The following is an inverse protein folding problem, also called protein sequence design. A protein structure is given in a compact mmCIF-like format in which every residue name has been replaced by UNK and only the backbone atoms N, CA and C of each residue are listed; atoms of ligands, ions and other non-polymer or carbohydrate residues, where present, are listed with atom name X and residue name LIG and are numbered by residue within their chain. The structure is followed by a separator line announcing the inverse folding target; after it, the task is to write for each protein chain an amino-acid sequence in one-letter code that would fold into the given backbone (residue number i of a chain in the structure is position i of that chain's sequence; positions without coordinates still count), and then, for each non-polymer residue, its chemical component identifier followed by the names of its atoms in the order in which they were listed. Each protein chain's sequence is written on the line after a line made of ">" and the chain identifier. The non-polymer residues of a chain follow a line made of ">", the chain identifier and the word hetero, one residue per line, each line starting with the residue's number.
data_IF_077953718421
#
_entry.id   IF_077953718421
#
_cell.length_a   1.000
_cell.length_b   1.000
_cell.length_c   1.000
_cell.angle_alpha   90.00
_cell.angle_beta   90.00
_cell.angle_gamma   90.00
#
_symmetry.space_group_name_H-M   'P 1'
#
loop_
_entity.id
_entity.type
_entity.pdbx_description
1 polymer ?
#
# COMPACT_ATOMS: atom_id res chain seq x y z
N UNK A 1 -64.51 -139.73 62.13
CA UNK A 1 -63.75 -138.99 61.30
C UNK A 1 -64.15 -137.52 61.45
N UNK A 2 -64.05 -136.69 62.27
CA UNK A 2 -63.79 -135.06 62.22
C UNK A 2 -62.71 -134.65 62.68
N UNK A 3 -62.20 -134.01 61.54
CA UNK A 3 -60.75 -133.26 61.85
C UNK A 3 -60.62 -132.54 62.52
N UNK A 4 -60.34 -132.74 64.07
CA UNK A 4 -59.92 -132.08 65.22
C UNK A 4 -58.35 -130.72 64.61
N UNK A 5 -58.66 -129.88 63.49
CA UNK A 5 -57.87 -129.29 63.61
C UNK A 5 -57.77 -128.39 65.07
N UNK A 6 -56.55 -128.42 65.32
CA UNK A 6 -55.89 -128.52 66.75
C UNK A 6 -55.75 -127.11 67.05
N UNK A 7 -56.51 -126.54 68.58
CA UNK A 7 -56.34 -125.34 69.04
C UNK A 7 -54.87 -125.09 68.33
N UNK A 8 -53.81 -125.50 68.13
CA UNK A 8 -52.71 -124.79 67.59
C UNK A 8 -52.89 -124.06 66.24
N UNK A 9 -53.36 -124.69 65.26
CA UNK A 9 -54.05 -124.12 64.17
C UNK A 9 -54.48 -122.79 64.14
N UNK A 10 -55.68 -122.97 65.14
CA UNK A 10 -55.89 -121.23 65.28
C UNK A 10 -56.09 -120.68 65.99
N UNK A 11 -55.01 -120.55 66.73
CA UNK A 11 -54.29 -119.45 67.74
C UNK A 11 -53.23 -119.33 66.72
N UNK A 12 -52.66 -119.98 65.72
CA UNK A 12 -51.60 -119.74 64.35
C UNK A 12 -52.54 -118.58 63.51
N UNK A 13 -53.49 -118.92 62.80
CA UNK A 13 -53.99 -118.31 62.34
C UNK A 13 -54.75 -116.79 62.30
N UNK A 14 -55.15 -116.90 64.02
CA UNK A 14 -55.26 -115.65 64.38
C UNK A 14 -53.81 -114.85 65.36
N UNK A 15 -52.97 -115.48 65.07
CA UNK A 15 -51.63 -114.55 65.01
C UNK A 15 -50.99 -113.94 63.49
N UNK A 16 -51.87 -114.85 62.74
CA UNK A 16 -51.21 -113.86 61.55
C UNK A 16 -52.07 -113.07 61.05
N UNK A 17 -53.50 -113.30 61.07
CA UNK A 17 -54.76 -112.20 60.65
C UNK A 17 -54.30 -110.85 61.33
N UNK A 18 -53.79 -111.01 62.59
CA UNK A 18 -53.22 -109.91 63.57
C UNK A 18 -51.55 -109.14 63.45
N UNK A 19 -50.97 -109.62 63.00
CA UNK A 19 -49.67 -109.86 62.26
C UNK A 19 -49.79 -108.68 60.47
N UNK A 20 -50.86 -109.60 60.14
CA UNK A 20 -51.69 -108.89 59.07
C UNK A 20 -52.18 -107.72 59.06
N UNK A 21 -53.16 -107.80 59.86
CA UNK A 21 -53.64 -106.11 60.42
C UNK A 21 -52.86 -105.24 60.66
N UNK A 22 -51.52 -105.32 61.37
CA UNK A 22 -50.68 -104.53 61.50
C UNK A 22 -49.77 -103.94 60.27
N UNK A 23 -49.85 -104.92 59.51
CA UNK A 23 -48.91 -104.18 58.30
C UNK A 23 -49.56 -103.68 57.25
N UNK A 24 -50.88 -104.17 57.48
CA UNK A 24 -52.23 -102.84 56.44
C UNK A 24 -52.24 -102.01 56.77
N UNK A 25 -52.16 -101.98 58.37
CA UNK A 25 -51.69 -100.66 59.13
C UNK A 25 -50.76 -99.56 59.34
N UNK A 26 -49.75 -100.48 58.97
CA UNK A 26 -47.89 -99.80 58.74
C UNK A 26 -48.13 -99.35 57.31
N UNK A 27 -48.62 -99.96 56.46
CA UNK A 27 -48.38 -99.76 54.85
C UNK A 27 -49.91 -98.44 54.47
N UNK A 28 -50.80 -98.45 55.32
CA UNK A 28 -51.58 -97.26 55.07
C UNK A 28 -51.08 -95.57 55.77
N UNK A 29 -50.35 -95.91 56.70
CA UNK A 29 -49.86 -95.11 57.22
C UNK A 29 -48.26 -94.52 56.42
N UNK A 30 -47.64 -95.33 55.84
CA UNK A 30 -46.60 -94.87 54.98
C UNK A 30 -47.27 -94.42 53.60
N UNK A 31 -48.28 -94.90 52.90
CA UNK A 31 -49.21 -94.26 51.60
C UNK A 31 -49.36 -93.00 51.88
N UNK A 32 -50.06 -93.00 53.36
CA UNK A 32 -50.19 -91.19 53.92
C UNK A 32 -49.31 -90.44 53.68
N UNK A 33 -48.10 -91.18 54.12
CA UNK A 33 -46.81 -90.29 54.29
C UNK A 33 -46.31 -90.15 53.23
N UNK A 34 -45.91 -90.83 52.39
CA UNK A 34 -45.63 -90.58 50.60
C UNK A 34 -46.65 -89.63 49.90
N UNK A 35 -47.80 -89.59 50.00
CA UNK A 35 -48.84 -88.62 49.17
C UNK A 35 -48.10 -87.06 50.25
N UNK A 36 -48.25 -87.09 50.84
CA UNK A 36 -47.71 -86.00 51.52
C UNK A 36 -46.50 -85.42 51.36
N UNK A 37 -45.55 -86.40 51.22
CA UNK A 37 -44.68 -86.07 50.64
C UNK A 37 -44.09 -85.39 48.85
N UNK A 38 -45.15 -86.27 48.56
CA UNK A 38 -45.31 -85.91 46.84
C UNK A 38 -46.26 -84.83 46.39
N UNK A 39 -46.86 -84.22 47.34
CA UNK A 39 -47.60 -83.15 47.71
C UNK A 39 -46.42 -81.60 47.58
N UNK A 40 -45.96 -81.73 48.61
CA UNK A 40 -44.26 -81.13 49.29
C UNK A 40 -43.45 -81.27 48.21
N UNK A 41 -43.17 -82.22 47.34
CA UNK A 41 -42.62 -81.85 45.83
C UNK A 41 -43.09 -81.16 45.21
N UNK A 42 -44.15 -81.43 44.71
CA UNK A 42 -44.87 -80.22 43.60
C UNK A 42 -44.85 -79.30 44.35
N UNK A 43 -45.49 -78.55 45.57
CA UNK A 43 -45.23 -77.45 45.49
C UNK A 43 -43.96 -76.80 45.44
N UNK A 44 -42.61 -77.31 45.90
CA UNK A 44 -41.23 -77.24 45.73
C UNK A 44 -40.61 -76.60 43.97
N UNK A 45 -41.47 -78.32 43.22
CA UNK A 45 -41.13 -78.07 41.60
C UNK A 45 -42.14 -76.77 40.97
N UNK A 46 -42.94 -76.19 41.96
CA UNK A 46 -43.78 -74.91 41.23
C UNK A 46 -42.72 -73.45 41.61
N UNK A 47 -42.59 -73.55 43.15
CA UNK A 47 -41.57 -72.96 43.52
C UNK A 47 -40.23 -72.04 42.57
N UNK A 48 -39.23 -73.46 42.50
CA UNK A 48 -38.81 -73.29 41.46
C UNK A 48 -38.85 -72.97 40.31
N UNK A 49 -40.01 -73.24 39.57
CA UNK A 49 -40.31 -72.55 38.07
C UNK A 49 -40.35 -70.91 37.94
N UNK A 50 -41.54 -71.19 39.13
CA UNK A 50 -41.60 -68.94 38.77
C UNK A 50 -40.30 -68.24 39.55
N UNK A 51 -39.42 -68.83 40.11
CA UNK A 51 -37.97 -68.54 40.43
C UNK A 51 -37.34 -68.33 39.07
N UNK A 52 -37.25 -69.50 38.21
CA UNK A 52 -36.43 -69.48 36.99
C UNK A 52 -37.31 -68.53 36.13
N UNK A 53 -38.67 -68.25 35.73
CA UNK A 53 -39.27 -67.56 35.10
C UNK A 53 -39.13 -66.17 35.54
N UNK A 54 -38.99 -65.63 36.68
CA UNK A 54 -38.05 -64.15 37.33
C UNK A 54 -37.20 -63.79 36.99
N UNK A 55 -36.29 -65.06 36.66
CA UNK A 55 -34.68 -64.79 36.72
C UNK A 55 -34.29 -64.43 35.63
N UNK A 56 -35.53 -64.52 34.15
CA UNK A 56 -35.48 -65.04 32.77
C UNK A 56 -36.07 -63.17 32.61
N UNK A 57 -36.79 -62.70 33.40
CA UNK A 57 -37.64 -61.07 33.18
C UNK A 57 -36.27 -60.57 33.48
N UNK A 58 -35.72 -60.85 34.75
CA UNK A 58 -34.48 -59.93 35.03
C UNK A 58 -33.36 -60.08 34.08
N UNK A 59 -32.80 -61.10 33.38
CA UNK A 59 -31.92 -60.82 32.83
C UNK A 59 -32.62 -60.21 31.07
N UNK A 60 -33.39 -60.19 30.99
CA UNK A 60 -34.19 -59.36 29.69
C UNK A 60 -34.42 -57.85 30.12
N UNK A 61 -34.53 -57.34 31.10
CA UNK A 61 -34.25 -56.25 31.31
C UNK A 61 -32.65 -55.65 31.71
N UNK A 62 -32.08 -56.61 31.96
CA UNK A 62 -30.48 -56.30 32.06
C UNK A 62 -29.84 -55.81 30.89
N UNK A 63 -30.17 -56.88 30.15
CA UNK A 63 -29.86 -56.82 28.76
C UNK A 63 -30.61 -55.52 27.67
N UNK A 64 -31.52 -55.06 28.18
CA UNK A 64 -32.28 -53.46 27.76
C UNK A 64 -31.76 -52.45 28.01
N UNK A 65 -31.07 -52.67 29.54
CA UNK A 65 -30.44 -51.58 30.28
C UNK A 65 -29.25 -51.31 29.43
N UNK A 66 -28.29 -52.70 29.00
CA UNK A 66 -27.29 -52.68 28.49
C UNK A 66 -27.26 -52.01 27.58
N UNK A 67 -28.22 -51.97 26.46
CA UNK A 67 -28.14 -51.70 24.87
C UNK A 67 -28.62 -49.89 25.44
N UNK A 68 -29.42 -49.50 26.16
CA UNK A 68 -29.70 -48.12 26.84
C UNK A 68 -28.17 -47.55 27.31
N UNK A 69 -27.37 -47.82 27.93
CA UNK A 69 -25.91 -47.59 27.99
C UNK A 69 -25.20 -47.67 27.23
N UNK A 70 -25.14 -48.61 26.25
CA UNK A 70 -23.83 -48.38 24.94
C UNK A 70 -24.41 -47.52 24.03
N UNK A 71 -25.99 -47.22 23.94
CA UNK A 71 -26.09 -45.85 23.10
C UNK A 71 -25.90 -44.32 23.76
N UNK A 72 -25.90 -44.48 25.17
CA UNK A 72 -25.59 -43.40 25.56
C UNK A 72 -24.00 -43.02 25.48
N UNK A 73 -23.11 -44.28 26.06
CA UNK A 73 -21.72 -43.96 25.64
C UNK A 73 -21.63 -43.48 24.16
N UNK A 74 -21.76 -43.90 22.81
CA UNK A 74 -21.67 -43.66 21.65
C UNK A 74 -21.96 -42.56 21.50
N UNK A 75 -23.08 -41.90 21.95
CA UNK A 75 -23.51 -40.47 21.93
C UNK A 75 -22.51 -39.55 22.78
N UNK A 76 -21.94 -39.78 23.91
CA UNK A 76 -20.66 -38.89 24.15
C UNK A 76 -19.39 -38.96 23.36
N UNK A 77 -19.49 -40.25 22.83
CA UNK A 77 -18.01 -40.14 21.94
C UNK A 77 -18.21 -39.54 20.63
N UNK A 78 -19.16 -39.15 20.36
CA UNK A 78 -19.00 -38.26 19.78
C UNK A 78 -19.23 -36.70 19.91
N UNK A 79 -19.96 -36.29 20.93
CA UNK A 79 -20.01 -35.21 20.94
C UNK A 79 -18.37 -34.87 22.07
N UNK A 80 -17.56 -35.90 22.59
CA UNK A 80 -16.30 -35.38 22.51
C UNK A 80 -15.25 -35.10 21.03
N UNK A 81 -15.41 -35.88 20.50
CA UNK A 81 -14.84 -35.73 18.78
C UNK A 81 -15.56 -34.41 18.61
N UNK A 82 -16.98 -33.59 18.56
CA UNK A 82 -17.27 -32.75 18.08
C UNK A 82 -16.71 -31.30 18.96
N UNK A 83 -16.38 -31.73 20.62
CA UNK A 83 -16.06 -30.42 21.47
C UNK A 83 -14.72 -30.13 21.00
N UNK A 84 -13.94 -31.49 20.78
CA UNK A 84 -11.99 -31.21 20.43
C UNK A 84 -11.80 -30.65 18.61
N UNK A 85 -12.80 -30.03 18.05
CA UNK A 85 -12.87 -29.51 16.89
C UNK A 85 -13.13 -28.17 16.75
N UNK A 86 -13.69 -27.58 17.82
CA UNK A 86 -13.82 -25.99 18.31
C UNK A 86 -12.26 -25.49 18.81
N UNK A 87 -11.65 -25.60 19.23
CA UNK A 87 -10.59 -25.23 19.93
C UNK A 87 -9.35 -24.84 18.64
N UNK A 88 -9.63 -26.04 17.70
CA UNK A 88 -8.66 -25.73 16.37
C UNK A 88 -9.57 -24.63 15.27
N UNK A 89 -10.10 -24.59 15.39
CA UNK A 89 -10.98 -23.95 14.02
C UNK A 89 -10.78 -22.12 15.28
N UNK A 90 -11.08 -22.36 16.81
CA UNK A 90 -10.70 -20.96 17.10
C UNK A 90 -9.52 -20.60 17.09
N UNK A 91 -8.04 -20.82 17.17
CA UNK A 91 -6.88 -20.76 17.29
C UNK A 91 -6.80 -19.84 15.86
N UNK A 92 -6.90 -21.00 14.74
CA UNK A 92 -6.58 -20.69 13.35
C UNK A 92 -7.11 -19.00 12.63
N UNK A 93 -8.85 -18.53 13.43
CA UNK A 93 -9.20 -17.59 13.35
C UNK A 93 -8.73 -16.44 14.47
N UNK A 94 -8.08 -16.92 15.27
CA UNK A 94 -7.14 -15.94 16.03
C UNK A 94 -6.19 -15.39 15.62
N UNK A 95 -5.23 -16.42 14.92
CA UNK A 95 -3.88 -15.99 14.12
C UNK A 95 -4.44 -14.90 12.69
N UNK A 96 -5.51 -15.44 11.91
CA UNK A 96 -5.97 -14.51 11.06
C UNK A 96 -6.05 -13.08 11.53
N UNK A 97 -6.95 -12.99 12.29
CA UNK A 97 -7.48 -11.70 13.24
C UNK A 97 -5.95 -10.52 13.78
N UNK A 98 -5.12 -11.61 13.83
CA UNK A 98 -3.64 -11.08 14.35
C UNK A 98 -3.03 -10.53 13.18
N UNK A 99 -2.85 -11.00 11.97
CA UNK A 99 -2.02 -10.91 10.89
C UNK A 99 -2.79 -9.76 10.38
N UNK A 100 -4.09 -9.84 10.42
CA UNK A 100 -5.25 -8.90 9.83
C UNK A 100 -4.72 -7.30 10.54
N UNK A 101 -4.50 -7.05 11.69
CA UNK A 101 -4.67 -6.33 13.00
C UNK A 101 -2.86 -6.04 12.88
N UNK A 102 -2.12 -7.04 12.51
CA UNK A 102 -1.05 -5.99 11.97
C UNK A 102 -0.71 -5.09 10.83
N UNK A 103 -1.24 -6.23 10.07
CA UNK A 103 -1.40 -5.28 8.84
C UNK A 103 -1.85 -3.84 8.50
N UNK A 104 -2.96 -3.64 9.29
CA UNK A 104 -3.83 -2.72 9.52
C UNK A 104 -3.36 -1.43 10.60
N UNK A 105 -2.39 -2.18 11.61
CA UNK A 105 -1.49 -0.96 12.15
C UNK A 105 -0.71 -0.55 11.65
N UNK A 106 0.36 -1.11 10.39
CA UNK A 106 1.12 -1.17 10.14
C UNK A 106 0.69 0.77 8.54
N UNK A 107 0.03 0.35 8.15
CA UNK A 107 -0.93 0.67 7.04
C UNK A 107 -1.14 2.32 8.09
N UNK A 108 -2.19 2.43 8.95
CA UNK A 108 -2.36 3.16 10.04
C UNK A 108 -0.74 4.36 10.11
N UNK A 109 0.06 3.36 10.90
CA UNK A 109 1.57 3.85 11.03
C UNK A 109 2.34 4.98 9.62
N UNK A 110 1.67 4.04 8.32
CA UNK A 110 2.21 4.80 7.23
C UNK A 110 1.60 6.25 6.74
N UNK A 111 0.18 6.07 6.89
CA UNK A 111 -0.48 7.23 7.18
C UNK A 111 -0.43 8.42 8.03
N UNK A 112 -0.29 7.74 9.20
CA UNK A 112 -0.15 9.01 10.23
C UNK A 112 1.19 9.75 10.10
N UNK A 113 2.60 9.12 9.23
CA UNK A 113 3.10 9.62 9.18
C UNK A 113 3.56 10.55 8.59
N UNK A 114 2.90 10.14 6.96
CA UNK A 114 2.23 10.97 6.02
C UNK A 114 1.64 11.96 6.50
N UNK A 115 0.57 12.14 7.10
CA UNK A 115 -0.17 12.92 7.79
C UNK A 115 0.74 14.54 8.77
N UNK A 116 1.50 13.78 8.94
CA UNK A 116 2.33 14.39 10.46
C UNK A 116 3.60 15.33 9.46
N UNK A 117 4.13 14.98 8.28
CA UNK A 117 5.02 15.56 7.62
C UNK A 117 4.23 16.61 6.62
N UNK A 118 3.17 16.02 5.58
CA UNK A 118 2.23 16.98 5.61
C UNK A 118 1.80 18.26 6.09
N UNK A 119 1.52 18.20 7.31
CA UNK A 119 1.11 19.30 8.21
C UNK A 119 2.03 20.43 8.25
N UNK A 120 3.43 19.54 8.23
CA UNK A 120 4.74 20.46 8.80
C UNK A 120 5.52 21.02 7.65
N UNK A 121 5.26 20.32 5.91
CA UNK A 121 5.06 21.02 5.16
C UNK A 121 4.27 22.37 4.70
N UNK A 122 3.06 21.93 4.83
CA UNK A 122 2.34 22.99 4.76
C UNK A 122 2.14 23.70 5.79
N UNK A 123 2.52 23.89 6.90
CA UNK A 123 3.04 25.01 7.57
C UNK A 123 4.12 26.26 7.17
N UNK A 124 5.82 25.54 6.63
CA UNK A 124 6.75 25.77 5.96
C UNK A 124 5.85 26.33 4.32
N UNK A 125 5.42 26.17 3.89
CA UNK A 125 4.98 27.00 2.61
C UNK A 125 3.43 27.80 2.95
N UNK A 126 3.18 27.85 4.01
CA UNK A 126 2.00 28.47 4.26
C UNK A 126 2.50 30.18 4.72
N UNK A 127 3.65 29.77 5.33
CA UNK A 127 4.63 31.15 5.82
C UNK A 127 5.20 31.96 4.28
N UNK A 128 5.70 31.08 3.03
CA UNK A 128 6.33 31.94 2.20
C UNK A 128 4.74 32.19 1.20
N UNK A 129 3.52 31.83 1.31
CA UNK A 129 2.53 31.94 0.27
C UNK A 129 2.24 32.98 0.90
N UNK A 130 1.55 33.06 2.80
CA UNK A 130 1.55 34.60 3.19
C UNK A 130 1.64 35.91 2.70
N UNK A 131 2.95 35.68 2.22
CA UNK A 131 3.70 36.69 1.70
C UNK A 131 3.57 36.90 0.39
N UNK A 132 2.75 35.89 -0.51
CA UNK A 132 2.57 36.03 -2.17
C UNK A 132 1.23 36.91 -1.96
N UNK A 133 0.04 36.01 -0.83
CA UNK A 133 -1.54 37.04 -0.70
C UNK A 133 -1.47 38.04 0.10
N UNK A 134 -0.76 38.51 0.68
CA UNK A 134 -0.85 39.41 1.55
C UNK A 134 -0.54 40.80 0.42
N UNK A 135 0.03 40.61 -0.94
CA UNK A 135 0.31 41.66 -2.07
C UNK A 135 -1.13 41.50 -2.73
N UNK A 136 -2.15 42.27 -3.07
CA UNK A 136 -2.58 42.39 -4.02
C UNK A 136 -3.65 40.99 -4.76
N UNK A 137 -5.22 41.05 -4.45
CA UNK A 137 -6.28 40.50 -5.42
C UNK A 137 -6.19 40.46 -6.55
N UNK A 138 -4.83 40.62 -7.23
CA UNK A 138 -5.07 40.39 -8.61
C UNK A 138 -4.78 38.97 -9.37
N UNK A 139 -5.56 38.95 -10.57
CA UNK A 139 -4.74 37.43 -11.10
C UNK A 139 -3.59 37.09 -10.76
N UNK A 140 -3.38 35.60 -10.51
CA UNK A 140 -2.27 35.31 -10.03
C UNK A 140 -1.56 35.90 -11.62
N UNK A 141 -0.18 36.70 -11.59
CA UNK A 141 0.39 36.61 -12.48
C UNK A 141 1.18 35.10 -13.22
N UNK A 142 0.54 34.84 -14.78
CA UNK A 142 1.58 33.88 -15.24
C UNK A 142 2.93 33.67 -14.68
N UNK A 143 3.66 32.77 -13.89
CA UNK A 143 4.83 32.90 -13.51
C UNK A 143 5.71 32.72 -15.17
N UNK A 144 6.45 33.26 -15.56
CA UNK A 144 7.34 33.10 -16.91
C UNK A 144 8.86 32.28 -15.95
N UNK A 145 8.78 31.51 -17.19
CA UNK A 145 10.41 30.88 -16.68
C UNK A 145 11.38 31.88 -17.00
N UNK A 146 12.85 31.64 -16.16
CA UNK A 146 13.71 32.83 -16.49
C UNK A 146 14.62 32.07 -17.73
N UNK A 147 14.26 31.29 -18.27
CA UNK A 147 15.09 30.72 -19.79
C UNK A 147 13.94 31.82 -20.99
N UNK A 148 12.93 31.72 -20.44
CA UNK A 148 11.88 32.24 -21.91
C UNK A 148 12.41 33.78 -21.73
N UNK A 149 12.55 34.47 -20.26
CA UNK A 149 12.89 35.75 -19.84
C UNK A 149 14.13 36.25 -20.61
N UNK A 150 15.23 35.38 -20.22
CA UNK A 150 16.76 35.27 -21.10
C UNK A 150 16.42 35.55 -22.41
N UNK A 151 16.32 34.62 -22.64
CA UNK A 151 15.85 34.49 -24.50
C UNK A 151 15.14 35.53 -25.24
N UNK A 152 14.28 36.23 -24.23
CA UNK A 152 13.74 37.51 -25.11
C UNK A 152 14.50 38.63 -24.74
N UNK A 153 15.64 38.90 -23.96
CA UNK A 153 15.95 40.29 -24.37
C UNK A 153 16.98 40.15 -25.25
N UNK A 154 17.45 41.20 -24.82
CA UNK A 154 18.41 42.21 -25.80
C UNK A 154 19.94 41.63 -26.43
N UNK A 155 20.46 40.27 -24.84
CA UNK A 155 21.56 40.26 -24.95
C UNK A 155 21.30 38.31 -24.58
N UNK A 156 20.22 37.87 -25.57
CA UNK A 156 20.39 36.57 -25.10
C UNK A 156 21.67 35.50 -25.63
N UNK A 157 21.57 34.18 -24.71
CA UNK A 157 23.09 33.59 -24.75
C UNK A 157 23.54 33.23 -26.10
N UNK A 158 23.17 33.51 -27.26
CA UNK A 158 23.88 33.75 -28.45
C UNK A 158 24.71 34.67 -28.48
N UNK A 159 24.16 35.65 -28.10
CA UNK A 159 24.94 37.17 -28.34
C UNK A 159 25.44 37.80 -26.84
N UNK A 160 25.60 37.40 -25.56
CA UNK A 160 25.81 37.77 -24.43
C UNK A 160 27.27 38.27 -24.26
N UNK A 161 27.98 37.42 -24.61
CA UNK A 161 29.46 37.53 -25.11
C UNK A 161 30.20 38.52 -25.92
N UNK A 162 29.09 39.37 -26.71
CA UNK A 162 29.47 40.30 -27.21
C UNK A 162 29.32 41.67 -26.44
N UNK A 163 28.35 41.73 -25.74
CA UNK A 163 28.31 42.25 -24.84
C UNK A 163 29.55 43.25 -23.64
N UNK A 164 29.89 44.11 -23.89
CA UNK A 164 30.86 44.33 -23.38
C UNK A 164 30.39 45.69 -21.98
N UNK A 165 29.34 45.49 -21.85
CA UNK A 165 28.57 45.84 -20.45
C UNK A 165 28.65 45.19 -19.60
N UNK A 166 28.66 43.64 -19.82
CA UNK A 166 28.28 43.05 -18.71
C UNK A 166 29.98 42.30 -18.14
N UNK A 167 30.21 42.63 -17.10
CA UNK A 167 30.99 42.46 -16.53
C UNK A 167 31.02 41.32 -15.53
N UNK A 168 31.88 40.42 -14.96
CA UNK A 168 32.00 39.50 -14.68
C UNK A 168 32.92 39.59 -13.08
N UNK A 169 33.10 38.09 -12.15
CA UNK A 169 33.92 37.85 -11.40
C UNK A 169 33.96 36.43 -11.87
N UNK A 170 35.33 35.82 -11.31
CA UNK A 170 35.64 34.81 -11.06
C UNK A 170 35.88 34.06 -9.93
N UNK A 171 34.63 32.63 -9.84
CA UNK A 171 34.08 32.05 -8.29
C UNK A 171 34.31 30.41 -8.37
N UNK A 172 34.83 29.87 -7.33
CA UNK A 172 34.97 28.53 -7.10
C UNK A 172 34.03 28.14 -6.63
N UNK A 173 33.16 26.80 -7.21
CA UNK A 173 32.35 26.30 -6.68
C UNK A 173 32.83 25.00 -5.97
N UNK A 174 31.81 24.10 -5.00
CA UNK A 174 31.66 22.82 -5.11
C UNK A 174 30.50 22.68 -5.92
N UNK A 175 30.04 21.52 -6.48
CA UNK A 175 29.47 21.55 -7.63
C UNK A 175 28.65 19.97 -7.06
N UNK A 176 26.52 20.15 -7.10
CA UNK A 176 26.36 18.95 -6.87
C UNK A 176 25.15 18.69 -7.95
N UNK A 177 25.26 17.62 -8.37
CA UNK A 177 23.87 17.36 -9.59
C UNK A 177 22.96 16.91 -8.86
N UNK A 178 22.07 16.85 -9.09
CA UNK A 178 20.40 16.67 -8.97
C UNK A 178 20.10 15.94 -9.50
N UNK A 179 19.62 14.64 -9.10
CA UNK A 179 18.97 13.19 -10.19
C UNK A 179 17.55 13.28 -9.34
N UNK A 180 16.78 12.26 -10.28
CA UNK A 180 15.63 11.52 -9.99
C UNK A 180 16.38 10.40 -8.81
N UNK A 181 16.05 10.07 -7.40
CA UNK A 181 16.19 9.27 -6.79
C UNK A 181 14.90 8.05 -6.43
N UNK A 182 15.99 7.14 -5.86
CA UNK A 182 14.78 6.27 -6.04
C UNK A 182 13.42 6.02 -5.64
N UNK A 183 13.28 6.97 -5.01
CA UNK A 183 11.56 7.15 -4.06
C UNK A 183 10.54 7.37 -5.18
N UNK A 184 11.44 8.56 -6.24
CA UNK A 184 10.39 9.64 -7.03
C UNK A 184 9.17 8.77 -7.47
N UNK A 185 9.68 7.73 -8.15
CA UNK A 185 8.20 6.81 -8.57
C UNK A 185 7.12 6.46 -7.74
N UNK A 186 7.70 5.80 -6.34
CA UNK A 186 6.52 5.86 -5.50
C UNK A 186 5.28 6.80 -4.86
N UNK A 187 6.68 8.25 -4.90
CA UNK A 187 5.75 9.19 -5.00
C UNK A 187 4.59 9.76 -5.86
N UNK A 188 5.45 9.34 -7.23
CA UNK A 188 4.42 9.80 -8.06
C UNK A 188 2.92 8.78 -8.04
N UNK A 189 3.22 7.36 -7.96
CA UNK A 189 2.41 6.65 -7.54
C UNK A 189 1.41 6.76 -6.56
N UNK A 190 2.04 7.18 -5.37
CA UNK A 190 0.93 7.62 -3.90
C UNK A 190 0.15 9.10 -4.12
N UNK A 191 0.83 9.76 -5.61
CA UNK A 191 0.37 11.34 -5.78
C UNK A 191 0.60 12.07 -3.96
N UNK A 192 2.33 12.00 -3.43
CA UNK A 192 2.60 12.53 -1.97
C UNK A 192 3.77 13.40 -2.76
N UNK A 193 2.81 14.68 -3.64
CA UNK A 193 3.54 15.58 -4.25
C UNK A 193 4.42 16.31 -3.31
N UNK A 194 3.75 16.35 -1.70
CA UNK A 194 4.64 17.14 -1.06
C UNK A 194 5.81 16.40 -0.44
N UNK A 195 6.23 15.39 -0.71
CA UNK A 195 7.45 14.58 -0.34
C UNK A 195 8.12 14.52 -1.30
N UNK A 196 8.17 15.06 -2.78
CA UNK A 196 8.98 14.87 -3.49
C UNK A 196 10.45 15.24 -3.76
N UNK A 197 10.86 16.44 -2.45
CA UNK A 197 12.21 16.34 -2.12
C UNK A 197 12.90 14.87 -1.67
N UNK A 198 12.07 13.76 -1.29
CA UNK A 198 12.37 13.06 -0.68
C UNK A 198 12.82 11.88 -1.93
N UNK A 199 11.93 12.54 -3.09
CA UNK A 199 12.24 11.83 -4.02
C UNK A 199 13.61 11.79 -5.05
N UNK A 200 14.55 12.91 -4.44
CA UNK A 200 15.49 13.27 -4.91
C UNK A 200 16.85 12.85 -4.58
N UNK A 201 17.97 12.72 -5.18
CA UNK A 201 19.66 12.02 -5.16
C UNK A 201 20.29 13.62 -5.33
N UNK A 202 21.50 13.79 -4.60
CA UNK A 202 22.21 14.98 -4.69
C UNK A 202 23.36 14.45 -4.60
N UNK A 203 24.40 14.55 -5.67
CA UNK A 203 25.44 13.70 -5.70
C UNK A 203 26.53 14.69 -6.05
N UNK A 204 27.64 14.84 -5.25
CA UNK A 204 28.82 15.74 -5.00
C UNK A 204 29.40 15.28 -6.38
N UNK A 205 29.77 15.95 -7.57
CA UNK A 205 30.40 15.50 -8.58
C UNK A 205 31.79 16.19 -8.82
N UNK A 206 32.29 17.33 -7.50
CA UNK A 206 33.67 17.71 -7.71
C UNK A 206 33.35 19.40 -7.38
N UNK A 207 34.20 19.83 -8.27
CA UNK A 207 34.79 21.55 -7.97
C UNK A 207 34.97 21.90 -9.33
N UNK A 208 34.54 23.53 -9.56
CA UNK A 208 34.21 24.19 -10.50
C UNK A 208 34.53 25.73 -10.34
N UNK A 209 35.24 26.29 -11.60
CA UNK A 209 35.75 27.49 -11.67
C UNK A 209 35.04 28.23 -12.43
N UNK A 210 34.01 28.90 -11.93
CA UNK A 210 33.54 29.58 -13.16
C UNK A 210 33.42 31.35 -13.31
N UNK A 211 33.18 32.17 -14.48
CA UNK A 211 32.96 33.42 -14.74
C UNK A 211 31.59 34.04 -14.21
N UNK A 212 31.07 34.12 -13.47
CA UNK A 212 29.61 34.90 -13.20
C UNK A 212 29.63 36.35 -13.11
N UNK A 213 28.37 36.61 -14.23
CA UNK A 213 28.08 37.99 -14.16
C UNK A 213 27.76 38.87 -12.96
N UNK A 214 27.89 40.05 -12.70
CA UNK A 214 28.29 40.73 -11.72
C UNK A 214 26.20 41.33 -11.77
N UNK A 215 26.16 41.87 -12.90
CA UNK A 215 24.49 41.68 -13.44
C UNK A 215 23.81 41.28 -13.34
N UNK A 216 22.21 40.77 -13.11
CA UNK A 216 21.45 40.03 -13.22
C UNK A 216 21.76 40.49 -15.23
N UNK A 217 21.30 38.41 -15.83
CA UNK A 217 20.99 38.28 -17.15
C UNK A 217 19.71 38.28 -17.25
N UNK A 218 18.55 37.71 -16.35
CA UNK A 218 17.50 38.18 -16.72
C UNK A 218 16.80 38.41 -15.27
N UNK A 219 15.78 38.99 -15.09
CA UNK A 219 15.10 39.30 -13.95
C UNK A 219 13.48 38.45 -14.12
N UNK A 220 12.86 37.78 -13.44
CA UNK A 220 11.55 37.32 -13.36
C UNK A 220 10.73 37.81 -11.95
N UNK A 221 9.57 37.73 -11.44
CA UNK A 221 8.96 38.23 -10.75
C UNK A 221 9.42 37.01 -9.48
N UNK A 222 9.63 35.68 -9.73
CA UNK A 222 10.12 35.36 -8.21
C UNK A 222 11.65 35.59 -8.03
N UNK A 223 12.44 35.63 -9.13
CA UNK A 223 13.95 35.28 -9.23
C UNK A 223 14.30 35.76 -10.23
N UNK A 224 15.89 35.95 -10.07
CA UNK A 224 17.23 36.39 -10.96
C UNK A 224 17.63 35.49 -11.66
N UNK A 225 18.19 35.76 -12.64
CA UNK A 225 18.86 34.77 -13.34
C UNK A 225 20.22 35.19 -13.75
N UNK A 226 21.53 34.65 -13.36
CA UNK A 226 22.83 34.73 -13.77
C UNK A 226 23.55 33.93 -14.53
N UNK A 227 23.76 34.28 -15.66
CA UNK A 227 24.76 33.34 -16.35
C UNK A 227 26.61 32.53 -15.35
N UNK A 228 26.50 31.90 -15.54
CA UNK A 228 27.88 31.47 -15.25
C UNK A 228 28.18 30.49 -16.53
N UNK A 229 29.90 30.78 -16.77
CA UNK A 229 30.69 30.52 -17.90
C UNK A 229 31.80 29.47 -16.94
N UNK A 230 31.41 28.02 -17.38
CA UNK A 230 32.50 27.13 -16.21
C UNK A 230 33.89 27.30 -17.50
N UNK A 231 34.80 27.99 -16.85
CA UNK A 231 36.21 28.12 -17.15
C UNK A 231 37.42 26.76 -16.84
N UNK A 232 36.98 26.17 -15.87
CA UNK A 232 37.75 25.13 -15.27
C UNK A 232 36.63 24.33 -13.83
N UNK A 233 36.56 22.55 -14.51
CA UNK A 233 36.23 21.93 -13.56
C UNK A 233 36.74 20.60 -13.30
N UNK A 234 36.49 19.80 -12.23
CA UNK A 234 36.95 18.53 -11.92
C UNK A 234 36.81 17.52 -12.89
N UNK A 235 35.62 17.54 -13.86
CA UNK A 235 34.86 16.85 -15.07
C UNK A 235 34.20 17.66 -15.88
N UNK A 236 35.24 17.38 -16.92
CA UNK A 236 34.88 17.72 -18.19
C UNK A 236 33.54 17.67 -19.10
N UNK A 237 32.55 16.83 -18.38
CA UNK A 237 30.65 17.24 -18.84
C UNK A 237 30.40 18.55 -18.09
N UNK A 238 30.98 19.38 -17.33
CA UNK A 238 30.45 20.55 -16.25
C UNK A 238 31.08 21.48 -17.03
N UNK A 239 31.65 21.49 -18.50
CA UNK A 239 32.38 22.70 -19.16
C UNK A 239 30.83 22.98 -19.97
N UNK A 240 30.29 23.78 -19.35
CA UNK A 240 29.31 24.65 -19.97
C UNK A 240 28.94 25.79 -19.66
N UNK A 241 27.91 26.47 -19.79
CA UNK A 241 27.23 28.00 -19.65
C UNK A 241 26.10 27.53 -18.46
N UNK A 242 25.74 27.86 -17.54
CA UNK A 242 24.82 27.67 -16.30
C UNK A 242 24.15 29.17 -16.06
N UNK A 243 22.54 28.71 -16.16
CA UNK A 243 21.76 29.80 -15.26
C UNK A 243 21.75 29.53 -13.78
N UNK A 244 22.62 29.98 -13.13
CA UNK A 244 22.20 30.50 -11.39
C UNK A 244 21.22 31.10 -11.45
N UNK A 245 20.48 30.64 -9.68
CA UNK A 245 19.12 31.44 -10.14
C UNK A 245 19.09 31.74 -8.46
N UNK A 246 18.80 33.29 -8.49
CA UNK A 246 18.25 33.62 -7.11
C UNK A 246 17.44 34.45 -6.57
N UNK A 247 16.66 34.17 -5.64
CA UNK A 247 14.82 34.57 -5.09
C UNK A 247 15.13 35.94 -5.10
N UNK A 248 14.28 36.74 -5.22
CA UNK A 248 13.69 38.20 -4.57
C UNK A 248 12.83 37.96 -3.58
N UNK A 249 13.78 38.10 -2.20
CA UNK A 249 12.66 37.62 -0.83
C UNK A 249 12.91 39.22 -0.73
N UNK A 250 11.31 39.34 -0.33
CA UNK A 250 10.85 40.89 0.17
C UNK A 250 11.15 42.23 -0.89
N UNK A 251 11.42 41.82 -1.58
CA UNK A 251 11.82 43.12 -2.65
C UNK A 251 13.65 43.21 -2.03
N UNK A 252 13.78 41.99 -1.99
CA UNK A 252 15.56 42.38 -1.94
C UNK A 252 15.94 41.34 -2.72
N UNK A 253 17.31 40.98 -3.27
CA UNK A 253 17.65 40.02 -3.61
C UNK A 253 18.82 39.21 -3.07
N UNK A 254 18.24 37.54 -3.04
CA UNK A 254 18.79 36.77 -1.87
C UNK A 254 20.26 36.88 -1.76
N UNK A 255 21.22 36.76 -1.22
CA UNK A 255 22.53 36.79 -1.26
C UNK A 255 22.81 35.05 -1.67
N UNK A 256 21.69 34.32 -1.06
CA UNK A 256 21.82 32.63 -1.61
C UNK A 256 21.05 31.81 -0.55
N UNK A 257 20.78 30.39 -0.52
CA UNK A 257 20.78 29.71 0.52
C UNK A 257 21.81 29.41 1.66
N UNK A 258 21.18 29.23 3.04
CA UNK A 258 21.89 28.67 3.73
C UNK A 258 22.37 27.52 4.07
N UNK A 259 21.00 26.20 3.41
CA UNK A 259 20.75 24.90 3.18
C UNK A 259 20.66 24.94 1.90
N UNK A 260 21.76 23.60 1.67
CA UNK A 260 21.22 22.89 0.27
C UNK A 260 19.64 22.20 0.29
N UNK A 261 19.09 22.26 0.82
CA UNK A 261 17.61 21.79 0.80
C UNK A 261 17.07 22.69 0.52
N UNK A 262 17.31 24.25 0.69
CA UNK A 262 16.10 25.25 -0.06
C UNK A 262 16.56 25.48 -1.20
N UNK A 263 17.97 25.42 -1.79
CA UNK A 263 18.19 25.48 -3.02
C UNK A 263 17.73 24.64 -3.93
N UNK A 264 17.87 22.91 -3.77
CA UNK A 264 17.38 21.96 -4.10
C UNK A 264 15.55 21.92 -4.33
N UNK A 265 14.82 23.21 -3.21
CA UNK A 265 13.17 22.96 -3.47
C UNK A 265 13.12 23.62 -4.94
N UNK A 266 13.86 24.25 -5.88
CA UNK A 266 13.88 25.28 -7.01
C UNK A 266 14.00 23.80 -8.49
N UNK A 267 14.26 22.94 -7.73
CA UNK A 267 14.32 21.73 -8.79
C UNK A 267 13.03 21.09 -9.16
N UNK A 268 12.60 20.93 -7.92
CA UNK A 268 10.97 20.01 -7.65
C UNK A 268 10.01 19.72 -8.94
N UNK A 269 9.80 21.29 -9.64
CA UNK A 269 9.20 20.87 -10.74
C UNK A 269 10.25 19.75 -11.95
N UNK A 270 11.41 19.95 -12.03
CA UNK A 270 11.74 19.62 -13.25
C UNK A 270 11.88 18.23 -13.34
N UNK A 271 12.32 17.53 -11.90
CA UNK A 271 12.81 16.68 -11.25
C UNK A 271 11.30 15.47 -11.84
N UNK A 272 9.77 16.12 -11.23
CA UNK A 272 9.02 15.75 -11.33
C UNK A 272 8.36 15.35 -12.80
N UNK A 273 8.73 16.73 -13.77
CA UNK A 273 8.50 16.08 -15.04
C UNK A 273 9.38 15.49 -15.58
N UNK A 274 10.90 15.28 -15.47
CA UNK A 274 11.66 14.16 -15.69
C UNK A 274 11.49 12.81 -15.53
N UNK A 275 10.97 12.66 -14.38
CA UNK A 275 10.20 11.36 -14.09
C UNK A 275 9.09 10.70 -14.30
N UNK A 276 8.23 12.15 -15.35
CA UNK A 276 7.22 11.66 -16.14
C UNK A 276 7.44 11.19 -17.04
N UNK A 277 8.95 12.19 -17.67
CA UNK A 277 8.84 12.03 -19.28
C UNK A 277 9.74 10.57 -19.12
N UNK A 278 10.83 10.41 -18.12
CA UNK A 278 11.39 8.58 -18.41
C UNK A 278 10.28 7.56 -18.58
N UNK A 279 9.05 8.09 -17.76
CA UNK A 279 7.53 6.96 -17.89
C UNK A 279 7.43 6.34 -19.28
N UNK A 280 6.95 7.72 -19.53
CA UNK A 280 6.60 8.33 -20.49
C UNK A 280 6.95 8.10 -21.88
N UNK A 281 8.66 7.86 -22.08
CA UNK A 281 9.78 7.45 -23.02
C UNK A 281 9.54 5.68 -23.18
N UNK A 282 9.66 5.43 -21.63
CA UNK A 282 9.61 3.80 -21.43
C UNK A 282 8.57 3.25 -21.95
N UNK A 283 7.12 4.32 -21.71
CA UNK A 283 6.14 3.20 -22.36
C UNK A 283 6.06 2.95 -24.11
N UNK A 284 6.75 4.38 -24.86
CA UNK A 284 6.69 4.79 -25.87
C UNK A 284 7.97 3.80 -26.92
N UNK A 285 8.69 3.19 -25.88
CA UNK A 285 9.94 2.44 -26.76
C UNK A 285 9.44 1.29 -27.26
N UNK A 286 8.39 0.73 -26.81
CA UNK A 286 7.34 -0.34 -27.57
C UNK A 286 6.50 0.32 -29.19
N UNK A 287 6.57 1.47 -29.30
CA UNK A 287 5.57 1.76 -30.29
C UNK A 287 6.17 3.08 -31.63
N UNK A 288 7.76 2.86 -31.27
CA UNK A 288 8.68 3.35 -32.41
C UNK A 288 9.19 4.62 -32.49
N UNK A 289 8.44 5.47 -31.14
CA UNK A 289 9.24 6.65 -30.77
C UNK A 289 10.32 7.00 -30.58
N UNK A 290 11.39 6.14 -30.77
CA UNK A 290 12.94 5.93 -30.48
C UNK A 290 13.39 7.55 -31.14
N UNK A 291 13.07 8.19 -32.11
CA UNK A 291 13.78 9.51 -32.58
C UNK A 291 13.37 10.31 -31.59
N UNK A 292 12.54 10.25 -30.72
CA UNK A 292 12.15 11.39 -29.84
C UNK A 292 12.89 10.99 -28.30
N UNK A 293 13.57 9.81 -28.12
CA UNK A 293 14.74 9.44 -27.01
C UNK A 293 15.83 10.90 -26.87
N UNK A 294 16.20 11.43 -27.78
CA UNK A 294 17.29 12.58 -27.59
C UNK A 294 17.00 13.51 -26.94
N UNK A 295 15.35 13.89 -26.78
CA UNK A 295 15.06 15.30 -26.25
C UNK A 295 15.27 14.49 -24.32
N UNK A 296 15.66 15.44 -23.38
CA UNK A 296 15.67 15.84 -22.43
C UNK A 296 15.51 16.40 -21.43
N UNK A 297 14.93 16.62 -20.11
CA UNK A 297 15.01 17.48 -19.21
C UNK A 297 16.61 17.90 -18.43
N UNK A 298 16.80 19.31 -18.75
CA UNK A 298 17.97 20.19 -18.36
C UNK A 298 18.54 19.24 -17.14
N UNK A 299 19.75 19.18 -17.70
CA UNK A 299 20.61 18.71 -16.07
C UNK A 299 20.79 19.98 -14.97
N UNK A 300 20.67 19.47 -13.52
CA UNK A 300 20.17 20.74 -12.92
C UNK A 300 21.58 20.69 -11.78
N UNK A 301 21.48 21.24 -11.14
CA UNK A 301 22.83 21.32 -9.63
C UNK A 301 22.40 22.37 -8.41
N UNK A 302 22.96 22.35 -7.98
CA UNK A 302 23.56 22.95 -6.33
C UNK A 302 24.94 23.46 -6.57
N UNK A 303 25.09 24.78 -6.47
CA UNK A 303 26.43 25.02 -6.66
C UNK A 303 26.66 25.75 -4.91
N UNK A 304 27.75 25.00 -4.66
CA UNK A 304 27.78 25.49 -2.82
C UNK A 304 29.57 26.51 -3.21
N UNK A 305 29.34 27.92 -2.72
CA UNK A 305 30.78 29.19 -3.47
C UNK A 305 31.67 28.50 -2.07
N UNK A 306 32.20 28.46 -2.06
CA UNK A 306 33.49 28.46 -1.55
C UNK A 306 33.91 29.17 -0.73
N UNK A 307 34.17 30.53 -1.31
CA UNK A 307 34.01 32.00 -0.33
C UNK A 307 32.97 32.05 0.66
N UNK A 308 31.55 32.15 0.58
CA UNK A 308 30.68 32.60 1.05
C UNK A 308 29.97 31.42 1.52
N UNK A 309 29.64 30.29 1.23
CA UNK A 309 29.33 29.02 1.89
C UNK A 309 28.10 29.05 2.02
N UNK A 310 27.24 29.90 0.49
CA UNK A 310 26.36 30.04 0.28
C UNK A 310 25.77 28.85 -0.70
N UNK A 311 24.41 28.50 -0.76
CA UNK A 311 24.13 27.67 -1.82
C UNK A 311 23.29 28.48 -2.74
N UNK A 312 23.32 27.81 -3.89
CA UNK A 312 23.00 28.78 -5.18
C UNK A 312 22.24 27.28 -6.10
N UNK A 313 20.84 27.10 -6.53
CA UNK A 313 20.59 26.73 -7.65
C UNK A 313 20.57 26.90 -8.78
N UNK A 314 21.18 26.01 -9.86
CA UNK A 314 21.18 26.48 -11.17
C UNK A 314 20.97 24.84 -11.82
N UNK A 315 20.75 25.24 -13.14
CA UNK A 315 20.69 24.87 -14.81
C UNK A 315 21.67 24.56 -15.30
N UNK A 316 22.20 23.88 -16.35
CA UNK A 316 23.09 24.27 -17.38
C UNK A 316 22.10 24.65 -18.87
N UNK A 317 22.53 25.63 -19.49
CA UNK A 317 22.12 26.33 -20.71
C UNK A 317 22.81 26.19 -21.74
N UNK A 318 21.53 25.72 -23.00
CA UNK A 318 22.45 25.48 -24.49
C UNK A 318 22.33 27.06 -25.24
N UNK A 319 23.32 26.94 -26.22
CA UNK A 319 22.81 28.50 -26.94
C UNK A 319 21.75 27.63 -28.13
N UNK A 320 21.25 28.20 -28.38
CA UNK A 320 19.95 28.08 -29.44
C UNK A 320 18.62 28.69 -29.69
N UNK A 321 17.82 28.27 -30.42
CA UNK A 321 16.75 28.74 -30.86
C UNK A 321 15.47 28.49 -30.22
N UNK A 322 15.30 29.62 -28.95
CA UNK A 322 14.43 29.11 -28.15
C UNK A 322 13.09 28.45 -28.56
N UNK A 323 11.97 27.46 -28.25
CA UNK A 323 10.64 27.49 -28.32
C UNK A 323 9.84 27.30 -27.45
N UNK A 324 8.45 27.54 -27.42
CA UNK A 324 7.79 26.97 -26.23
C UNK A 324 6.33 26.21 -26.67
N UNK A 325 6.14 25.22 -26.45
CA UNK A 325 4.51 24.41 -26.33
C UNK A 325 3.66 24.70 -25.89
N UNK A 326 3.25 24.85 -24.71
CA UNK A 326 2.32 25.48 -23.92
C UNK A 326 2.05 26.23 -22.68
N UNK A 327 1.61 26.21 -22.08
CA UNK A 327 1.52 27.46 -20.84
C UNK A 327 0.73 28.72 -20.97
N UNK A 328 0.07 29.27 -20.00
CA UNK A 328 -0.90 30.20 -20.35
C UNK A 328 -2.05 30.28 -21.00
N UNK A 329 -1.76 31.19 -21.97
CA UNK A 329 -3.16 31.30 -22.94
C UNK A 329 -2.44 30.95 -24.04
N UNK A 330 -1.73 30.17 -24.71
CA UNK A 330 -1.44 29.83 -25.87
C UNK A 330 -1.96 27.97 -26.22
N UNK A 331 -2.49 28.49 -27.35
CA UNK A 331 -3.15 27.00 -27.61
C UNK A 331 -2.23 26.12 -28.39
N UNK A 332 -2.52 25.07 -28.10
CA UNK A 332 -1.01 24.08 -28.81
C UNK A 332 -1.25 24.31 -29.87
N UNK A 333 0.66 24.21 -30.90
CA UNK A 333 0.69 24.11 -32.07
C UNK A 333 0.41 22.54 -32.25
N UNK A 334 -0.17 22.16 -33.54
CA UNK A 334 -0.41 20.97 -34.18
C UNK A 334 -0.05 20.80 -35.47
N UNK A 335 0.11 19.57 -35.87
CA UNK A 335 0.81 19.78 -37.37
C UNK A 335 2.40 19.60 -37.45
N UNK A 336 3.57 18.92 -36.21
CA UNK A 336 4.68 18.50 -37.07
C UNK A 336 4.73 17.79 -35.86
N UNK A 337 5.71 16.89 -35.98
CA UNK A 337 5.92 15.29 -34.77
C UNK A 337 6.58 15.33 -33.70
N UNK A 338 7.17 16.79 -33.38
CA UNK A 338 7.19 16.62 -32.35
C UNK A 338 6.59 17.88 -31.29
N UNK A 339 5.90 18.62 -31.82
CA UNK A 339 4.86 19.22 -31.15
C UNK A 339 3.65 17.77 -30.34
N UNK A 340 3.29 17.13 -31.55
CA UNK A 340 2.28 16.11 -31.14
C UNK A 340 3.17 15.25 -29.76
N UNK A 341 4.67 14.97 -30.17
CA UNK A 341 4.65 14.04 -29.52
C UNK A 341 4.65 14.76 -27.56
N UNK A 342 5.15 15.63 -27.49
CA UNK A 342 4.69 16.89 -26.59
C UNK A 342 3.60 17.02 -26.16
N UNK A 343 2.44 17.40 -27.11
CA UNK A 343 1.25 17.27 -26.55
C UNK A 343 0.76 15.78 -25.98
N UNK A 344 1.01 14.82 -26.34
CA UNK A 344 1.02 13.73 -25.75
C UNK A 344 1.62 13.05 -24.68
N UNK A 345 2.82 13.64 -24.27
CA UNK A 345 3.34 13.76 -23.14
C UNK A 345 2.86 14.31 -21.84
N UNK A 346 2.23 15.55 -22.23
CA UNK A 346 1.36 16.19 -21.74
C UNK A 346 0.43 15.89 -20.72
N UNK A 347 -0.56 14.94 -21.84
CA UNK A 347 -1.63 14.23 -21.48
C UNK A 347 -1.35 12.98 -21.29
N UNK A 348 -0.76 12.38 -21.23
CA UNK A 348 0.04 11.22 -20.67
C UNK A 348 0.39 11.07 -19.16
N UNK A 349 0.93 12.12 -19.13
CA UNK A 349 1.68 12.54 -18.25
C UNK A 349 0.44 12.94 -16.73
N UNK A 350 -0.69 13.57 -17.53
CA UNK A 350 -2.09 13.37 -16.33
C UNK A 350 -2.66 12.38 -15.82
N UNK A 351 -3.03 11.93 -17.26
CA UNK A 351 -3.51 10.43 -17.32
C UNK A 351 -2.87 9.39 -15.99
N UNK A 352 -1.15 9.06 -16.39
CA UNK A 352 -0.25 8.57 -15.60
C UNK A 352 -0.45 8.45 -14.15
N UNK A 353 -0.78 10.10 -13.49
CA UNK A 353 -0.81 10.42 -12.06
C UNK A 353 -2.54 10.41 -11.60
N UNK A 354 -3.48 10.19 -12.31
CA UNK A 354 -5.13 10.11 -12.02
C UNK A 354 -5.53 11.34 -12.12
N UNK A 355 -5.26 12.26 -12.94
CA UNK A 355 -5.79 13.38 -13.43
C UNK A 355 -5.29 14.37 -12.55
N UNK A 356 -4.25 14.07 -11.11
CA UNK A 356 -4.04 14.89 -10.16
C UNK A 356 -3.15 16.52 -10.33
N UNK A 357 -2.46 16.56 -11.39
CA UNK A 357 -1.17 17.26 -11.87
C UNK A 357 -1.50 17.43 -13.63
N UNK A 358 -0.61 18.78 -13.86
CA UNK A 358 -0.44 18.79 -14.95
C UNK A 358 1.15 19.44 -15.06
N UNK A 359 1.51 19.05 -16.36
CA UNK A 359 2.54 19.67 -16.88
C UNK A 359 2.50 21.07 -17.71
N UNK A 360 2.93 22.00 -17.79
CA UNK A 360 2.87 23.03 -18.79
C UNK A 360 3.88 23.60 -18.69
N UNK A 361 4.11 25.08 -19.36
CA UNK A 361 4.98 25.84 -19.73
C UNK A 361 6.40 24.90 -20.02
N UNK A 362 6.04 23.73 -20.83
CA UNK A 362 6.89 23.33 -21.55
C UNK A 362 7.69 24.47 -22.59
N UNK A 363 8.99 24.60 -22.53
CA UNK A 363 9.93 25.10 -23.62
C UNK A 363 11.65 24.31 -23.66
N UNK A 364 11.85 24.62 -24.78
CA UNK A 364 13.32 23.87 -25.10
C UNK A 364 14.11 24.65 -25.73
N UNK A 365 15.44 24.55 -25.75
CA UNK A 365 16.39 25.15 -26.36
C UNK A 365 16.79 23.52 -27.31
N UNK A 366 17.51 23.47 -28.00
CA UNK A 366 17.97 22.41 -29.04
C UNK A 366 17.08 21.24 -28.07
N UNK A 367 18.09 20.17 -27.72
CA UNK A 367 17.16 18.55 -27.25
C UNK A 367 16.90 19.13 -25.96
N UNK A 368 16.81 20.07 -25.41
CA UNK A 368 16.67 20.19 -23.62
C UNK A 368 15.61 20.73 -23.54
N UNK A 369 14.55 20.28 -22.55
CA UNK A 369 13.52 21.20 -22.13
C UNK A 369 13.83 21.59 -20.64
N UNK A 370 13.58 23.02 -20.34
CA UNK A 370 13.40 24.14 -19.35
C UNK A 370 12.54 24.96 -18.61
N UNK A 371 12.46 24.79 -17.29
CA UNK A 371 11.49 25.92 -16.90
C UNK A 371 9.79 25.16 -16.86
N UNK A 372 10.00 24.10 -16.71
CA UNK A 372 8.65 23.19 -16.67
C UNK A 372 7.96 23.86 -15.60
N UNK A 373 6.42 23.99 -15.24
CA UNK A 373 5.84 24.09 -14.62
C UNK A 373 4.67 23.17 -13.97
N UNK A 374 5.08 22.35 -12.94
CA UNK A 374 3.81 21.54 -12.65
C UNK A 374 2.71 22.11 -11.56
N UNK A 375 1.40 21.66 -12.22
CA UNK A 375 0.23 22.47 -11.36
C UNK A 375 -0.23 21.59 -11.07
N UNK A 376 -0.98 21.97 -9.54
CA UNK A 376 -1.90 20.63 -8.75
C UNK A 376 -3.18 20.96 -8.99
N UNK A 377 -4.20 20.18 -8.83
CA UNK A 377 -5.43 20.57 -8.67
C UNK A 377 -5.58 21.04 -6.79
N UNK A 378 -4.48 20.68 -5.74
CA UNK A 378 -4.90 20.92 -4.54
C UNK A 378 -3.90 22.39 -4.37
N UNK A 379 -2.78 22.70 -5.05
CA UNK A 379 -2.39 24.07 -5.61
C UNK A 379 -1.32 24.48 -4.71
N UNK A 380 -0.53 23.55 -3.72
CA UNK A 380 0.82 23.76 -2.66
C UNK A 380 1.53 23.00 -2.65
N UNK A 381 2.59 22.28 -3.86
CA UNK A 381 3.53 21.97 -3.73
C UNK A 381 5.27 22.35 -4.12
N UNK A 382 5.04 23.48 -5.03
CA UNK A 382 6.03 24.24 -5.58
C UNK A 382 5.81 25.74 -5.43
N UNK A 383 5.96 26.75 -5.74
CA UNK A 383 6.20 28.01 -5.82
C UNK A 383 5.98 28.69 -6.69
N UNK A 384 5.85 27.81 -7.46
CA UNK A 384 5.51 27.76 -9.23
C UNK A 384 4.16 27.37 -9.53
N UNK A 385 3.17 26.68 -8.35
CA UNK A 385 2.30 26.13 -8.81
C UNK A 385 1.23 26.95 -9.06
N UNK A 386 0.74 26.87 -10.23
CA UNK A 386 -0.45 27.86 -10.92
C UNK A 386 -1.53 27.63 -10.47
N UNK A 387 -1.62 26.19 -9.71
CA UNK A 387 -2.82 25.26 -8.85
C UNK A 387 -3.83 25.30 -10.20
N UNK A 388 -5.66 24.96 -9.47
CA UNK A 388 -6.58 24.18 -10.41
C UNK A 388 -6.44 25.06 -11.71
N UNK A 389 -6.65 26.57 -11.81
CA UNK A 389 -6.96 27.21 -13.15
C UNK A 389 -5.89 26.81 -14.09
N UNK A 390 -4.81 26.88 -13.92
CA UNK A 390 -3.58 26.26 -14.80
C UNK A 390 -3.83 24.46 -15.30
N UNK A 391 -4.25 23.93 -14.56
CA UNK A 391 -4.45 22.79 -14.93
C UNK A 391 -5.75 22.62 -16.16
N UNK A 392 -6.84 23.26 -15.38
CA UNK A 392 -8.24 23.47 -16.04
C UNK A 392 -7.96 23.65 -17.90
N UNK A 393 -6.97 24.92 -17.46
CA UNK A 393 -7.05 25.46 -18.56
C UNK A 393 -5.98 25.03 -19.74
N UNK A 394 -4.69 24.33 -19.26
CA UNK A 394 -3.70 23.39 -20.43
C UNK A 394 -4.69 21.84 -20.71
N UNK A 395 -5.30 20.98 -19.75
CA UNK A 395 -6.49 20.39 -20.18
C UNK A 395 -7.30 20.58 -21.80
N UNK A 396 -7.96 21.66 -21.05
CA UNK A 396 -9.02 22.22 -22.13
C UNK A 396 -8.66 22.76 -23.18
N UNK A 397 -7.05 22.98 -23.50
CA UNK A 397 -6.42 23.70 -24.67
C UNK A 397 -6.22 22.48 -25.47
N UNK A 398 -5.43 21.31 -24.42
CA UNK A 398 -4.97 19.92 -25.32
C UNK A 398 -6.01 19.03 -25.60
N UNK A 399 -7.56 19.07 -25.08
CA UNK A 399 -8.58 18.39 -25.37
C UNK A 399 -8.77 19.24 -26.75
N UNK A 400 -9.38 20.50 -26.90
CA UNK A 400 -9.41 21.30 -28.19
C UNK A 400 -8.38 20.57 -29.47
N UNK A 401 -7.54 20.92 -28.96
CA UNK A 401 -5.88 20.43 -30.21
C UNK A 401 -6.03 18.68 -30.44
N UNK A 402 -6.30 17.80 -29.56
CA UNK A 402 -5.77 16.63 -29.96
C UNK A 402 -7.28 15.87 -30.13
N UNK A 403 -8.25 16.35 -29.65
CA UNK A 403 -10.08 15.88 -30.38
C UNK A 403 -10.03 14.75 -29.14
N UNK A 404 -9.96 14.89 -28.34
CA UNK A 404 -10.43 13.90 -27.02
C UNK A 404 -11.18 14.69 -26.04
N UNK A 405 -11.52 14.23 -25.00
CA UNK A 405 -12.05 14.40 -23.90
C UNK A 405 -11.46 13.94 -22.63
N UNK A 406 -11.49 14.59 -21.46
CA UNK A 406 -10.53 14.31 -20.17
C UNK A 406 -12.37 13.50 -19.54
N UNK A 407 -11.75 12.78 -18.53
CA UNK A 407 -13.22 11.99 -17.50
C UNK A 407 -13.35 13.14 -16.30
N UNK A 408 -12.09 13.77 -15.89
CA UNK A 408 -12.21 14.76 -14.11
C UNK A 408 -12.97 15.51 -14.57
N UNK A 409 -12.87 16.53 -15.71
CA UNK A 409 -12.90 17.71 -16.11
C UNK A 409 -14.77 17.92 -16.53
N UNK A 410 -15.43 16.95 -16.10
CA UNK A 410 -16.74 16.94 -16.45
C UNK A 410 -17.49 16.92 -14.69
#
# INVERSE_FOLDING_TARGET
>A
MRQSVSFKETTQLQLQISTLQQEIQILTQENQSLKQQLVTLQKQITIIKQSEDGLQQKVIEYEKLLQEQTMQTQKFQQLLIQVQKTPNQQQQLILQLVEEKDKLLDEFKEKNWIYKKTINSYESMMGQVKILYSEKKEKRPVILGLMEGLMSQQYQIKNWKQNPKIKYEIQEFEIMEIKIGKHMNKILDKKLFFLAHEGLQIDSIGKIIGQISLEPNVEGDLQVGYIIEIQNADDESLKSKFLLRRELKQGKLSQGYLKKTEAVQQSLNNMICQALFERFTKRQESQGYEEFNIFRIQRQFVLKSLKTNYFYYCEMIEEGEFQKFNGGNMEPIINLDLEDFINFFIFDSFQDINEELVVSHLQRVGYYFHDMIVSTLIGVFSQYDQGKQEVMQTIKNLEKALGFASMTLH
#
